data_IF_238686199933
#
_entry.id   IF_238686199933
#
_cell.length_a   1.000
_cell.length_b   1.000
_cell.length_c   1.000
_cell.angle_alpha   90.00
_cell.angle_beta   90.00
_cell.angle_gamma   90.00
#
_symmetry.space_group_name_H-M   'P 1'
#
loop_
_entity.id
_entity.type
_entity.pdbx_description
1 polymer ?
#
# COMPACT_ATOMS: atom_id res chain seq x y z
N UNK A 1 -29.01 -38.48 -18.56
CA UNK A 1 -28.99 -37.75 -19.29
C UNK A 1 -27.40 -37.47 -19.93
N UNK A 2 -27.31 -37.62 -21.23
CA UNK A 2 -25.62 -38.12 -21.85
C UNK A 2 -25.64 -36.23 -22.26
N UNK A 3 -24.66 -35.94 -21.76
CA UNK A 3 -24.17 -34.20 -22.16
C UNK A 3 -23.29 -34.72 -23.64
N UNK A 4 -24.00 -33.79 -24.99
CA UNK A 4 -23.26 -34.24 -26.09
C UNK A 4 -21.79 -33.87 -25.89
N UNK A 5 -20.29 -34.17 -26.14
CA UNK A 5 -19.21 -34.27 -25.94
C UNK A 5 -18.46 -32.48 -26.57
N UNK A 6 -19.73 -32.51 -27.78
CA UNK A 6 -19.05 -30.83 -28.32
C UNK A 6 -19.42 -30.24 -27.06
N UNK A 7 -20.30 -30.12 -26.32
CA UNK A 7 -20.90 -29.11 -25.37
C UNK A 7 -20.40 -29.28 -24.38
N UNK A 8 -19.66 -30.38 -23.97
CA UNK A 8 -18.67 -29.98 -22.86
C UNK A 8 -16.99 -29.41 -23.22
N UNK A 9 -16.91 -29.79 -24.33
CA UNK A 9 -15.51 -29.10 -24.79
C UNK A 9 -15.73 -27.32 -25.14
N UNK A 10 -16.95 -27.23 -25.18
CA UNK A 10 -17.27 -25.23 -25.33
C UNK A 10 -17.00 -25.05 -24.01
N UNK A 11 -17.83 -25.55 -22.91
CA UNK A 11 -17.93 -25.50 -21.60
C UNK A 11 -16.68 -25.51 -20.58
N UNK A 12 -15.78 -26.92 -20.67
CA UNK A 12 -14.52 -26.80 -20.97
C UNK A 12 -13.69 -25.24 -21.39
N UNK A 13 -13.62 -25.35 -22.97
CA UNK A 13 -12.53 -24.42 -23.47
C UNK A 13 -12.73 -22.84 -22.61
N UNK A 14 -14.43 -22.45 -22.48
CA UNK A 14 -14.80 -21.56 -22.12
C UNK A 14 -14.89 -20.97 -20.39
N UNK A 15 -14.14 -21.78 -19.56
CA UNK A 15 -13.82 -22.21 -18.09
C UNK A 15 -12.27 -21.79 -18.14
N UNK A 16 -11.89 -22.79 -19.18
CA UNK A 16 -10.23 -22.36 -19.27
C UNK A 16 -9.47 -20.84 -19.78
N UNK A 17 -10.81 -20.57 -20.71
CA UNK A 17 -10.29 -18.91 -20.78
C UNK A 17 -10.24 -17.87 -20.12
N UNK A 18 -11.87 -18.74 -19.58
CA UNK A 18 -11.88 -17.00 -18.32
C UNK A 18 -10.69 -17.35 -17.32
N UNK A 19 -10.17 -18.59 -16.58
CA UNK A 19 -9.28 -18.91 -15.49
C UNK A 19 -8.08 -18.02 -16.34
N UNK A 20 -7.62 -18.52 -17.31
CA UNK A 20 -6.42 -17.81 -18.43
C UNK A 20 -6.57 -16.37 -18.31
N UNK A 21 -7.57 -15.64 -18.83
CA UNK A 21 -8.20 -13.80 -18.55
C UNK A 21 -8.29 -13.63 -17.39
N UNK A 22 -8.52 -14.21 -16.79
CA UNK A 22 -8.55 -13.70 -14.73
C UNK A 22 -7.53 -13.32 -14.13
N UNK A 23 -6.79 -14.82 -14.52
CA UNK A 23 -5.29 -14.40 -14.01
C UNK A 23 -4.25 -13.15 -14.49
N UNK A 24 -4.25 -13.20 -16.03
CA UNK A 24 -3.78 -11.80 -16.83
C UNK A 24 -4.44 -10.67 -16.32
N UNK A 25 -5.55 -10.82 -15.97
CA UNK A 25 -6.21 -9.54 -15.25
C UNK A 25 -5.74 -9.26 -13.99
N UNK A 26 -5.75 -10.09 -13.10
CA UNK A 26 -5.08 -10.29 -11.75
C UNK A 26 -4.01 -9.97 -11.64
N UNK A 27 -3.10 -10.37 -12.34
CA UNK A 27 -1.56 -10.30 -13.21
C UNK A 27 -0.90 -8.58 -12.91
N UNK A 28 -1.82 -8.17 -13.98
CA UNK A 28 -1.68 -7.01 -14.28
C UNK A 28 -2.07 -6.04 -13.87
N UNK A 29 -3.18 -5.83 -12.66
CA UNK A 29 -3.74 -5.36 -11.43
C UNK A 29 -2.68 -5.14 -10.63
N UNK A 30 -2.12 -6.76 -9.95
CA UNK A 30 -0.82 -6.52 -8.60
C UNK A 30 0.14 -5.92 -9.42
N UNK A 31 0.36 -6.25 -10.79
CA UNK A 31 1.76 -5.26 -11.08
C UNK A 31 1.66 -3.54 -11.51
N UNK A 32 0.42 -3.07 -11.45
CA UNK A 32 0.01 -1.45 -11.51
C UNK A 32 -0.02 -1.13 -10.32
N UNK A 33 -0.38 -2.24 -9.15
CA UNK A 33 -0.65 -1.80 -7.69
C UNK A 33 0.81 -1.38 -7.28
N UNK A 34 1.73 -2.06 -7.79
CA UNK A 34 2.64 -2.00 -7.17
C UNK A 34 2.84 -3.17 -6.20
N UNK A 35 4.50 -3.55 -5.45
CA UNK A 35 4.28 -3.72 -4.14
C UNK A 35 4.45 -3.31 -2.84
N UNK A 36 4.22 -3.36 -1.44
CA UNK A 36 4.70 -3.02 -0.61
C UNK A 36 5.72 -3.58 -0.09
N UNK A 37 6.31 -3.36 0.49
CA UNK A 37 7.89 -3.59 0.88
C UNK A 37 8.53 -3.80 2.20
N UNK A 38 8.17 -4.22 3.31
CA UNK A 38 8.44 -3.53 4.75
C UNK A 38 9.73 -4.59 5.59
N UNK A 39 10.47 -3.68 6.19
CA UNK A 39 11.74 -4.41 6.40
C UNK A 39 11.65 -3.90 8.32
N UNK A 40 11.80 -4.82 9.06
CA UNK A 40 11.31 -3.84 10.72
C UNK A 40 12.78 -5.16 11.54
N UNK A 41 13.14 -4.09 11.99
CA UNK A 41 14.42 -4.83 12.58
C UNK A 41 14.23 -4.41 14.29
N UNK A 42 14.01 -4.94 15.28
CA UNK A 42 13.65 -4.61 16.85
C UNK A 42 15.13 -5.31 17.50
N UNK A 43 15.75 -4.59 17.93
CA UNK A 43 16.69 -4.83 18.61
C UNK A 43 16.32 -5.09 20.41
N UNK A 44 14.89 -5.53 20.80
CA UNK A 44 14.75 -5.48 21.99
C UNK A 44 14.48 -7.36 22.25
N UNK A 45 14.65 -7.51 23.63
CA UNK A 45 14.43 -9.18 23.55
C UNK A 45 13.27 -9.85 23.36
N UNK A 46 12.38 -9.03 23.33
CA UNK A 46 10.76 -9.42 22.75
C UNK A 46 10.25 -8.48 21.26
N UNK A 47 11.65 -8.09 20.64
CA UNK A 47 11.23 -7.81 19.57
C UNK A 47 11.43 -8.84 18.37
N UNK A 48 10.61 -8.62 17.25
CA UNK A 48 10.49 -9.27 16.24
C UNK A 48 11.18 -8.49 14.85
N UNK A 49 11.95 -9.35 14.00
CA UNK A 49 12.16 -9.51 12.82
C UNK A 49 11.68 -9.72 11.86
N UNK A 50 11.54 -8.89 11.29
CA UNK A 50 10.91 -8.90 10.17
C UNK A 50 11.47 -8.47 8.61
N UNK A 51 11.70 -9.44 7.68
CA UNK A 51 12.77 -9.03 6.75
C UNK A 51 11.90 -9.56 5.45
N UNK A 52 11.79 -8.56 4.00
CA UNK A 52 11.29 -8.70 3.05
C UNK A 52 10.10 -9.63 2.79
N UNK A 53 9.26 -8.38 4.05
CA UNK A 53 7.79 -9.02 4.17
C UNK A 53 7.15 -8.02 2.45
N UNK A 54 6.74 -8.43 1.76
CA UNK A 54 6.27 -8.49 0.13
C UNK A 54 4.46 -8.58 0.30
N UNK A 55 3.83 -7.25 0.21
CA UNK A 55 2.50 -7.56 -0.06
C UNK A 55 1.97 -6.34 -0.86
N UNK A 56 0.95 -6.75 -2.06
CA UNK A 56 0.33 -6.39 -3.01
C UNK A 56 -0.18 -5.16 -2.67
N UNK A 57 -0.05 -3.99 -3.36
CA UNK A 57 -0.58 -2.55 -2.85
C UNK A 57 -1.98 -2.21 -2.98
N UNK A 58 -2.57 -3.47 -3.80
CA UNK A 58 -4.10 -3.55 -4.00
C UNK A 58 -4.44 -4.12 -2.84
N UNK A 59 -4.13 -4.45 -1.53
CA UNK A 59 -4.79 -5.02 -0.28
C UNK A 59 -5.08 -3.72 0.43
N UNK A 60 -4.56 -2.54 0.40
CA UNK A 60 -4.90 -1.23 1.49
C UNK A 60 -5.87 -0.94 1.14
N UNK A 61 -6.58 -1.57 -0.02
CA UNK A 61 -8.16 -1.11 -0.09
C UNK A 61 -8.90 -1.99 1.11
N UNK A 62 -8.60 -3.15 0.81
CA UNK A 62 -9.13 -4.22 1.27
C UNK A 62 -8.97 -4.12 3.33
N UNK A 63 -7.69 -3.84 3.84
CA UNK A 63 -7.33 -3.78 5.19
C UNK A 63 -7.94 -2.19 5.72
N UNK A 64 -7.81 -1.63 5.03
CA UNK A 64 -8.33 0.20 5.53
C UNK A 64 -9.89 0.06 5.35
N UNK A 65 -10.69 -0.84 4.91
CA UNK A 65 -12.18 -0.96 5.01
C UNK A 65 -12.36 -1.71 6.06
N UNK A 66 -11.76 -2.85 6.24
CA UNK A 66 -11.50 -4.00 7.67
C UNK A 66 -10.77 -3.62 8.64
N UNK A 67 -10.25 -2.07 8.59
CA UNK A 67 -9.48 -1.91 9.58
C UNK A 67 -10.42 -1.35 11.11
N UNK A 68 -10.67 -1.74 12.47
CA UNK A 68 -10.91 -1.11 13.26
C UNK A 68 -11.13 0.14 13.74
N UNK A 69 -11.65 1.13 13.28
CA UNK A 69 -11.54 2.93 13.73
C UNK A 69 -10.26 2.96 15.27
N UNK A 70 -10.51 1.98 16.18
CA UNK A 70 -9.86 2.00 17.22
C UNK A 70 -8.63 1.63 17.14
N UNK A 71 -7.80 1.31 16.55
CA UNK A 71 -6.89 1.22 16.09
C UNK A 71 -5.61 1.59 14.58
N UNK A 72 -6.92 3.21 14.66
CA UNK A 72 -6.04 4.31 13.84
C UNK A 72 -5.33 5.06 14.82
N UNK A 73 -3.97 5.64 14.94
CA UNK A 73 -3.81 6.79 15.93
C UNK A 73 -4.86 7.91 15.94
N UNK A 74 -4.66 8.08 16.77
CA UNK A 74 -5.37 9.63 17.65
C UNK A 74 -5.22 10.82 16.21
N UNK A 75 -3.95 10.40 16.20
CA UNK A 75 -3.08 11.65 15.45
C UNK A 75 -3.80 11.79 13.83
N UNK A 76 -4.12 10.37 13.51
CA UNK A 76 -5.09 10.50 12.13
C UNK A 76 -5.93 10.68 12.17
N UNK A 77 -7.12 10.14 13.10
CA UNK A 77 -8.49 10.67 13.28
C UNK A 77 -8.61 11.96 13.32
N UNK A 78 -7.46 12.60 14.27
CA UNK A 78 -7.58 14.57 14.11
C UNK A 78 -7.35 14.94 12.98
N UNK A 79 -6.37 14.40 12.24
CA UNK A 79 -6.04 14.92 10.84
C UNK A 79 -7.19 14.50 9.96
N UNK A 80 -7.89 13.54 10.17
CA UNK A 80 -9.13 13.24 9.39
C UNK A 80 -10.49 14.14 9.25
N UNK A 81 -10.51 14.72 10.69
CA UNK A 81 -11.62 15.41 10.70
C UNK A 81 -11.90 16.76 10.46
N UNK A 82 -10.43 17.59 9.76
CA UNK A 82 -10.90 18.80 9.24
C UNK A 82 -11.71 18.44 7.71
N UNK A 83 -13.08 19.04 7.72
CA UNK A 83 -13.18 19.25 6.81
C UNK A 83 -13.17 20.25 5.27
N UNK A 84 -12.17 20.79 5.38
CA UNK A 84 -11.66 21.36 4.10
C UNK A 84 -10.36 20.77 3.64
N UNK A 85 -10.00 19.60 3.85
CA UNK A 85 -9.18 18.68 3.43
C UNK A 85 -9.25 17.72 2.38
N UNK A 86 -10.95 18.12 1.62
CA UNK A 86 -10.49 16.57 0.41
C UNK A 86 -9.52 17.09 -0.75
N UNK A 87 -10.06 18.39 -1.26
CA UNK A 87 -8.76 18.91 -2.35
C UNK A 87 -7.95 19.43 -2.19
N UNK A 88 -7.61 19.59 -0.38
CA UNK A 88 -5.54 19.83 -0.09
C UNK A 88 -5.57 18.17 -0.43
N UNK A 89 -6.21 16.83 0.51
CA UNK A 89 -5.12 15.86 -0.21
C UNK A 89 -5.34 15.40 -0.96
N UNK A 90 -6.29 15.89 -2.17
CA UNK A 90 -6.79 15.46 -3.85
C UNK A 90 -5.10 15.99 -4.55
N UNK A 91 -4.96 17.68 -3.62
CA UNK A 91 -3.70 18.06 -4.29
C UNK A 91 -2.31 17.63 -3.86
N UNK A 92 -2.91 17.36 -2.86
CA UNK A 92 -1.18 16.46 -2.11
C UNK A 92 -0.59 15.25 -3.08
N UNK A 93 -1.90 14.09 -3.08
CA UNK A 93 -1.64 13.69 -4.30
C UNK A 93 -1.02 13.66 -5.35
N UNK A 94 -1.93 14.77 -6.01
CA UNK A 94 -1.08 15.29 -7.57
C UNK A 94 0.08 16.17 -7.13
N UNK A 95 0.45 16.29 -6.24
CA UNK A 95 1.88 17.39 -6.08
C UNK A 95 2.76 15.73 -5.97
N UNK A 96 2.48 15.11 -4.80
CA UNK A 96 3.58 13.63 -4.69
C UNK A 96 3.71 13.28 -6.28
N UNK A 97 2.60 13.02 -6.87
CA UNK A 97 2.66 11.99 -8.74
C UNK A 97 3.49 12.87 -9.12
N UNK A 98 3.84 14.27 -9.60
CA UNK A 98 4.70 15.29 -10.02
C UNK A 98 5.90 15.64 -9.15
N UNK A 99 5.75 15.04 -8.55
CA UNK A 99 7.35 15.57 -7.25
C UNK A 99 8.01 14.62 -8.04
N UNK A 100 9.66 15.33 -8.43
CA UNK A 100 10.78 14.94 -8.66
C UNK A 100 11.18 13.69 -7.63
N UNK A 101 12.09 12.72 -7.98
CA UNK A 101 12.53 12.11 -6.71
C UNK A 101 13.53 12.88 -5.49
N UNK A 102 13.34 12.06 -4.24
CA UNK A 102 14.08 13.47 -3.54
C UNK A 102 13.47 13.06 -1.68
N UNK A 103 14.14 13.72 -1.26
CA UNK A 103 13.85 13.41 0.41
C UNK A 103 12.62 14.94 0.24
N UNK A 104 11.73 14.39 0.77
CA UNK A 104 10.33 14.97 1.56
C UNK A 104 10.56 15.84 2.85
N UNK A 105 11.33 14.85 3.82
CA UNK A 105 11.36 14.90 4.96
C UNK A 105 12.05 14.52 5.50
N UNK A 106 13.02 14.79 6.45
CA UNK A 106 14.20 14.73 6.89
C UNK A 106 13.96 15.21 8.54
N UNK A 107 13.90 14.12 9.60
CA UNK A 107 14.05 14.86 10.97
C UNK A 107 15.27 13.56 11.52
N UNK A 108 16.16 14.78 12.23
CA UNK A 108 17.54 13.81 12.76
C UNK A 108 17.47 14.58 14.23
N UNK A 109 17.30 13.37 15.35
CA UNK A 109 17.70 14.34 16.73
C UNK A 109 18.64 13.46 17.23
N UNK A 110 19.03 12.94 18.49
CA UNK A 110 20.37 12.81 19.42
C UNK A 110 19.94 11.19 19.23
N UNK A 111 18.83 10.35 18.77
CA UNK A 111 18.53 9.44 19.19
C UNK A 111 17.50 8.85 18.09
N UNK A 112 16.86 9.46 17.70
CA UNK A 112 15.89 9.21 16.21
C UNK A 112 16.11 10.11 15.16
N UNK A 113 16.02 9.30 13.40
CA UNK A 113 15.97 9.10 12.43
C UNK A 113 15.36 9.36 11.44
N UNK A 114 14.33 9.77 11.05
CA UNK A 114 13.10 9.68 10.39
C UNK A 114 13.58 10.31 8.68
N UNK A 115 13.42 9.35 7.90
CA UNK A 115 13.44 10.07 6.72
C UNK A 115 12.42 9.64 5.64
N UNK A 116 11.24 10.48 5.23
CA UNK A 116 10.27 10.01 4.12
C UNK A 116 11.01 10.63 2.57
N UNK A 117 11.17 9.71 1.88
CA UNK A 117 11.74 9.85 0.21
C UNK A 117 10.92 9.41 -0.74
N UNK A 118 10.54 10.55 -2.04
CA UNK A 118 10.13 9.83 -2.84
C UNK A 118 10.93 9.15 -3.76
N UNK A 119 10.95 8.13 -4.10
CA UNK A 119 11.80 7.36 -5.49
C UNK A 119 11.35 6.78 -6.49
N UNK A 120 11.21 7.07 -7.90
CA UNK A 120 10.32 6.73 -8.99
C UNK A 120 8.79 6.41 -8.46
N UNK A 121 8.05 5.70 -8.46
CA UNK A 121 6.64 5.47 -7.71
C UNK A 121 6.69 5.27 -6.79
N UNK A 122 7.07 5.53 -5.75
CA UNK A 122 7.73 4.56 -4.48
C UNK A 122 7.60 5.59 -2.97
N UNK A 123 7.00 5.52 -2.21
CA UNK A 123 7.25 6.69 -1.23
C UNK A 123 7.80 5.31 -0.65
N UNK A 124 9.29 6.17 0.40
CA UNK A 124 10.20 4.90 1.39
C UNK A 124 9.84 6.08 2.60
N UNK A 125 9.74 5.18 3.50
CA UNK A 125 9.74 6.12 4.90
C UNK A 125 11.12 5.12 5.88
N UNK A 126 12.03 5.24 6.16
CA UNK A 126 12.57 4.92 7.21
C UNK A 126 12.74 5.57 8.29
N UNK A 127 12.70 4.69 9.52
CA UNK A 127 12.64 5.57 10.95
C UNK A 127 13.69 4.48 11.45
N UNK A 128 14.70 5.09 11.87
CA UNK A 128 15.96 4.80 12.95
C UNK A 128 15.66 5.25 14.27
N UNK A 129 15.57 3.92 14.97
CA UNK A 129 15.73 4.68 16.65
C UNK A 129 16.58 3.59 17.62
N UNK A 130 17.41 3.85 18.53
CA UNK A 130 17.76 3.04 19.32
C UNK A 130 17.42 2.01 19.61
N UNK A 131 16.45 1.48 19.31
CA UNK A 131 15.80 0.38 19.70
C UNK A 131 15.13 -0.76 18.54
N UNK A 132 14.91 0.29 17.36
CA UNK A 132 14.19 -0.16 16.06
C UNK A 132 14.54 0.28 15.39
N UNK A 133 15.05 -0.16 13.65
CA UNK A 133 14.49 0.07 12.93
C UNK A 133 13.78 -0.25 11.69
N UNK A 134 12.97 1.05 10.91
CA UNK A 134 11.98 0.27 9.96
C UNK A 134 11.91 0.90 8.80
N UNK A 135 12.44 -0.30 7.58
CA UNK A 135 11.90 0.39 6.36
C UNK A 135 10.65 -0.01 5.70
N UNK A 136 9.92 0.90 5.50
CA UNK A 136 8.70 0.47 4.63
C UNK A 136 8.22 1.40 3.11
N UNK A 137 8.17 0.74 2.10
CA UNK A 137 8.82 0.71 0.93
C UNK A 137 6.62 1.21 -0.01
N UNK A 138 6.61 2.00 -0.22
CA UNK A 138 4.85 2.01 -0.54
C UNK A 138 4.66 2.50 -1.74
N UNK A 139 4.41 1.69 -2.67
CA UNK A 139 3.70 2.67 -4.04
C UNK A 139 2.49 3.33 -4.16
N UNK A 140 3.14 4.67 -4.81
CA UNK A 140 2.69 5.63 -4.75
C UNK A 140 0.57 5.64 -5.08
N UNK A 141 0.52 4.25 -5.96
CA UNK A 141 -0.93 3.91 -5.43
C UNK A 141 -1.66 3.53 -4.54
N UNK A 142 -0.97 3.16 -3.87
CA UNK A 142 -1.49 2.56 -2.58
C UNK A 142 -1.37 3.84 -1.59
N UNK A 143 -0.37 4.86 -1.86
CA UNK A 143 -0.51 6.34 -0.65
C UNK A 143 -1.83 6.87 -1.55
N UNK A 144 -2.23 6.91 -2.73
CA UNK A 144 -3.09 7.28 -3.36
C UNK A 144 -4.78 6.99 -2.36
N UNK A 145 -4.14 5.57 -2.79
CA UNK A 145 -5.90 4.98 -1.69
C UNK A 145 -5.81 5.64 -0.33
N UNK A 146 -5.03 5.32 0.54
CA UNK A 146 -4.47 5.51 2.10
C UNK A 146 -5.64 7.53 1.88
N UNK A 147 -4.94 8.64 0.79
CA UNK A 147 -5.04 9.60 0.52
C UNK A 147 -6.89 9.83 0.76
N UNK A 148 -7.17 8.94 0.00
CA UNK A 148 -8.63 8.95 -0.61
C UNK A 148 -9.70 8.74 0.55
N UNK A 149 -9.01 7.40 1.47
CA UNK A 149 -10.20 7.15 2.08
C UNK A 149 -9.65 8.31 3.39
N UNK A 150 -8.45 8.65 3.80
CA UNK A 150 -8.69 9.73 4.53
C UNK A 150 -8.73 11.18 4.59
N UNK A 151 -9.76 11.03 3.05
CA UNK A 151 -10.60 12.23 2.95
C UNK A 151 -12.03 12.13 2.88
N UNK A 152 -12.23 11.03 3.45
CA UNK A 152 -13.81 10.26 3.34
C UNK A 152 -14.34 10.06 2.05
N UNK A 153 -14.38 8.86 2.17
CA UNK A 153 -15.66 8.46 0.63
C UNK A 153 -17.13 9.39 0.99
#
# INVERSE_FOLDING_TARGET
>A
MTTSPRKFLILFGAAAALLVCGGVVLGVAVQRAGMIEIDVRATSPEGCEIRGLRLPGCLVHGVLRCMPRSRIPAAYQEFASTALRRDALRGIRRALDRCPDGVLVEVESSDDKVRIEKRGRHLIVVADTPDEAVRVQVPMAAVGALLEHAAGT
#
